data_IF_287946254908
#
_entry.id   IF_287946254908
#
_cell.length_a   1.000
_cell.length_b   1.000
_cell.length_c   1.000
_cell.angle_alpha   90.00
_cell.angle_beta   90.00
_cell.angle_gamma   90.00
#
_symmetry.space_group_name_H-M   'P 1'
#
loop_
_entity.id
_entity.type
_entity.pdbx_description
1 polymer ?
#
# COMPACT_ATOMS: atom_id res chain seq x y z
N UNK A 1 65.43 -10.09 28.39
CA UNK A 1 64.68 -10.28 27.27
C UNK A 1 63.18 -10.42 28.08
N UNK A 2 62.02 -10.00 27.81
CA UNK A 2 60.64 -10.34 28.06
C UNK A 2 59.97 -10.21 26.89
N UNK A 3 59.50 -11.23 26.45
CA UNK A 3 58.46 -11.50 25.45
C UNK A 3 57.16 -11.07 25.51
N UNK A 4 56.57 -9.90 25.21
CA UNK A 4 55.19 -9.13 24.95
C UNK A 4 54.23 -10.53 24.30
N UNK A 5 53.31 -11.00 24.70
CA UNK A 5 52.43 -11.60 24.49
C UNK A 5 51.14 -10.84 24.22
N UNK A 6 51.04 -10.60 22.37
CA UNK A 6 49.61 -10.38 21.86
C UNK A 6 49.13 -10.73 21.45
N UNK A 7 47.82 -10.66 22.91
CA UNK A 7 46.32 -10.97 23.10
C UNK A 7 45.87 -10.75 21.49
N UNK A 8 44.99 -11.52 20.61
CA UNK A 8 44.29 -11.16 19.38
C UNK A 8 43.01 -11.56 20.08
N UNK A 9 42.52 -10.52 20.20
CA UNK A 9 40.48 -10.62 20.60
C UNK A 9 40.35 -10.72 19.47
N UNK A 10 39.31 -12.14 19.15
CA UNK A 10 38.45 -12.25 17.90
C UNK A 10 37.61 -10.89 18.24
N UNK A 11 37.58 -10.21 16.61
CA UNK A 11 36.53 -9.31 16.80
C UNK A 11 35.16 -10.17 15.96
N UNK A 12 34.08 -10.33 16.79
CA UNK A 12 33.29 -10.82 16.88
C UNK A 12 32.55 -9.50 15.70
N UNK A 13 32.58 -10.14 14.63
CA UNK A 13 31.35 -9.45 13.48
C UNK A 13 29.89 -9.67 13.59
N UNK A 14 29.41 -9.30 14.25
CA UNK A 14 27.62 -9.71 14.46
C UNK A 14 27.72 -9.60 13.32
N UNK A 15 26.82 -10.09 12.25
CA UNK A 15 26.56 -10.43 11.01
C UNK A 15 24.92 -9.44 11.39
N UNK A 16 24.61 -8.45 10.39
CA UNK A 16 23.67 -7.50 10.52
C UNK A 16 22.49 -8.88 10.57
N UNK A 17 21.44 -8.89 11.17
CA UNK A 17 20.33 -9.74 10.39
C UNK A 17 19.95 -9.64 9.20
N UNK A 18 19.88 -10.50 8.63
CA UNK A 18 19.63 -10.70 6.97
C UNK A 18 18.28 -9.73 6.88
N UNK A 19 18.22 -8.72 6.25
CA UNK A 19 16.82 -7.99 5.78
C UNK A 19 16.24 -9.06 5.43
N UNK A 20 14.61 -8.81 5.75
CA UNK A 20 13.68 -9.70 5.69
C UNK A 20 12.33 -9.06 4.65
N UNK A 21 11.83 -9.09 3.68
CA UNK A 21 10.83 -8.50 3.20
C UNK A 21 9.59 -7.64 4.11
N UNK A 22 9.81 -6.29 3.81
CA UNK A 22 8.31 -5.78 5.21
C UNK A 22 6.78 -6.44 4.47
N UNK A 23 6.68 -7.43 5.19
CA UNK A 23 5.19 -8.17 5.03
C UNK A 23 4.72 -8.16 6.51
N UNK A 24 3.15 -8.26 6.30
CA UNK A 24 2.07 -7.85 7.51
C UNK A 24 1.03 -6.79 7.15
N UNK A 25 1.13 -6.78 5.94
CA UNK A 25 -0.02 -6.28 5.26
C UNK A 25 -0.96 -7.41 4.92
N UNK A 26 -2.45 -7.27 5.12
CA UNK A 26 -3.24 -8.40 5.27
C UNK A 26 -3.86 -8.31 3.70
N UNK A 27 -4.14 -6.88 2.78
CA UNK A 27 -4.39 -6.83 1.66
C UNK A 27 -3.14 -6.57 0.71
N UNK A 28 -3.50 -5.85 -0.65
CA UNK A 28 -2.93 -5.53 -1.98
C UNK A 28 -2.59 -4.29 -1.21
N UNK A 29 -0.80 -3.42 -1.61
CA UNK A 29 -0.33 -2.81 -1.20
C UNK A 29 -0.44 -1.70 -2.20
N UNK A 30 -1.49 -0.81 -2.21
CA UNK A 30 -1.29 0.38 -3.35
C UNK A 30 -1.04 1.35 -3.54
N UNK A 31 -0.01 1.66 -2.27
CA UNK A 31 0.78 2.90 -2.33
C UNK A 31 2.27 2.86 -1.94
N UNK A 32 3.06 3.23 -1.79
CA UNK A 32 4.43 3.38 -1.07
C UNK A 32 4.82 4.69 -1.67
N UNK A 33 5.36 5.24 -0.41
CA UNK A 33 6.35 6.24 -0.42
C UNK A 33 7.78 6.47 0.65
N UNK A 34 8.61 6.90 -0.23
CA UNK A 34 10.19 7.39 0.89
C UNK A 34 9.53 8.49 1.73
N UNK A 35 10.42 8.44 3.01
CA UNK A 35 10.62 9.32 3.58
C UNK A 35 11.91 10.29 2.94
N UNK A 36 11.26 11.90 2.96
CA UNK A 36 12.32 12.86 2.93
C UNK A 36 14.18 12.46 2.83
N UNK A 37 14.27 11.63 3.80
CA UNK A 37 15.36 11.12 4.49
C UNK A 37 16.03 10.34 4.44
N UNK A 38 15.32 9.56 3.64
CA UNK A 38 15.44 8.07 2.58
C UNK A 38 15.35 6.95 3.84
N UNK A 39 15.07 7.35 5.19
CA UNK A 39 15.36 6.16 6.18
C UNK A 39 14.04 5.44 6.65
N UNK A 40 12.87 5.67 6.23
CA UNK A 40 11.64 4.93 6.53
C UNK A 40 10.73 4.90 4.90
N UNK A 41 10.09 3.79 5.14
CA UNK A 41 9.24 3.70 4.06
C UNK A 41 7.37 3.54 4.60
N UNK A 42 6.67 4.08 3.83
CA UNK A 42 5.63 4.58 4.55
C UNK A 42 4.51 3.86 3.23
N UNK A 43 3.71 2.68 3.91
CA UNK A 43 3.07 1.96 2.75
C UNK A 43 1.50 2.32 2.99
N UNK A 44 0.36 1.68 1.89
CA UNK A 44 -1.05 2.24 2.29
C UNK A 44 -1.57 0.60 1.37
N UNK A 45 -2.20 -0.04 1.94
CA UNK A 45 -2.94 -1.29 1.95
C UNK A 45 -4.69 -1.21 2.17
N UNK A 46 -5.08 -2.49 1.22
CA UNK A 46 -6.60 -2.38 0.87
C UNK A 46 -6.97 -2.98 2.21
N UNK A 47 -6.06 -3.67 3.11
CA UNK A 47 -6.53 -3.70 4.76
C UNK A 47 -7.10 -2.90 5.70
N UNK A 48 -7.38 -1.58 4.95
CA UNK A 48 -7.79 -0.50 5.34
C UNK A 48 -6.47 -0.39 6.60
N UNK A 49 -5.10 -0.30 6.56
CA UNK A 49 -3.75 0.54 7.54
C UNK A 49 -3.24 0.97 6.72
N UNK A 50 -2.38 2.04 6.91
CA UNK A 50 -1.16 2.51 6.62
C UNK A 50 -0.04 1.77 7.59
N UNK A 51 1.54 1.84 6.91
CA UNK A 51 2.38 1.09 7.72
C UNK A 51 3.48 2.16 7.32
N UNK A 52 4.42 2.22 8.67
CA UNK A 52 5.82 2.66 8.61
C UNK A 52 6.79 1.64 8.90
N UNK A 53 8.15 1.42 7.90
CA UNK A 53 8.95 0.44 8.09
C UNK A 53 10.34 1.75 8.06
N UNK A 54 11.74 0.61 8.50
CA UNK A 54 12.43 1.43 8.35
C UNK A 54 12.82 0.64 7.19
N UNK A 55 13.89 1.52 6.41
CA UNK A 55 14.20 1.26 5.09
C UNK A 55 15.91 0.13 5.47
N UNK A 56 16.23 0.06 6.34
CA UNK A 56 17.45 -0.43 6.20
C UNK A 56 17.49 -1.47 7.01
N UNK A 57 16.54 -2.57 8.02
CA UNK A 57 16.54 -3.69 8.49
C UNK A 57 15.23 -4.19 8.05
N UNK A 58 14.40 -3.31 7.10
CA UNK A 58 12.46 -3.81 6.91
C UNK A 58 11.49 -3.95 8.04
N UNK A 59 12.21 -3.55 9.27
CA UNK A 59 11.58 -3.66 10.43
C UNK A 59 9.90 -2.79 10.23
N UNK A 60 8.35 -3.26 10.82
CA UNK A 60 7.90 -2.14 10.58
C UNK A 60 8.24 -1.26 12.67
N UNK A 61 8.08 -0.08 12.06
CA UNK A 61 7.96 0.79 12.73
C UNK A 61 6.98 1.06 14.08
N UNK A 62 5.70 1.52 13.01
CA UNK A 62 4.13 1.61 13.42
C UNK A 62 2.86 1.21 12.33
N UNK A 63 1.99 0.95 12.91
CA UNK A 63 0.49 0.77 12.01
C UNK A 63 0.07 2.33 12.03
N UNK A 64 -0.84 2.48 11.08
CA UNK A 64 -1.68 3.51 10.77
C UNK A 64 -3.44 3.21 11.11
N UNK A 65 -4.20 3.39 11.74
CA UNK A 65 -5.32 2.20 11.38
C UNK A 65 -6.59 2.78 11.73
N UNK A 66 -6.79 3.97 11.13
CA UNK A 66 -8.15 4.53 11.84
C UNK A 66 -9.28 4.78 10.88
N UNK A 67 -8.36 4.27 9.43
CA UNK A 67 -9.61 4.65 7.80
C UNK A 67 -10.29 3.21 8.37
N UNK A 68 -11.87 3.55 7.89
CA UNK A 68 -12.75 2.39 7.61
C UNK A 68 -12.55 2.38 5.84
N UNK A 69 -11.97 1.93 5.00
CA UNK A 69 -11.71 1.74 3.73
C UNK A 69 -10.37 1.19 3.30
N UNK A 70 -10.32 1.05 2.34
CA UNK A 70 -8.84 0.89 1.74
C UNK A 70 -8.23 2.05 1.38
N UNK A 71 -6.48 2.07 1.74
CA UNK A 71 -6.26 3.04 1.42
C UNK A 71 -5.55 3.16 0.16
N UNK A 72 -5.87 4.35 -0.83
CA UNK A 72 -5.46 4.50 -2.54
C UNK A 72 -4.42 4.71 -2.34
N UNK A 73 -3.38 6.05 -1.59
CA UNK A 73 -2.48 6.44 -1.20
C UNK A 73 -2.10 7.32 -0.28
N UNK A 74 -1.10 7.74 -0.29
CA UNK A 74 -0.02 8.07 0.93
C UNK A 74 1.13 9.11 0.57
N UNK A 75 1.77 10.05 0.99
CA UNK A 75 2.36 11.03 1.01
C UNK A 75 2.89 11.61 1.96
N UNK A 76 4.29 11.53 2.04
CA UNK A 76 5.19 12.36 3.07
C UNK A 76 5.04 13.73 3.15
N UNK A 77 5.16 14.81 4.21
CA UNK A 77 5.17 15.94 4.26
C UNK A 77 6.91 16.23 3.70
N UNK A 78 7.06 17.26 3.22
CA UNK A 78 8.37 17.47 3.44
C UNK A 78 9.83 17.58 3.79
N UNK A 79 9.07 17.93 5.44
CA UNK A 79 9.46 18.14 6.27
C UNK A 79 10.17 16.61 7.34
N UNK A 80 8.77 15.63 6.61
CA UNK A 80 9.25 13.82 7.14
C UNK A 80 8.79 13.79 8.48
N UNK A 81 8.15 14.84 9.17
CA UNK A 81 7.54 14.75 10.60
C UNK A 81 5.77 14.68 10.51
N UNK A 82 5.14 14.74 8.97
CA UNK A 82 4.14 13.89 9.25
C UNK A 82 3.74 12.93 7.61
N UNK A 83 2.60 12.33 7.55
CA UNK A 83 2.23 11.25 6.43
C UNK A 83 0.90 11.70 6.45
N UNK A 84 -0.08 11.62 4.91
CA UNK A 84 -0.83 11.54 4.51
C UNK A 84 -1.39 10.65 3.98
N UNK A 85 -2.90 9.96 4.22
CA UNK A 85 -3.22 8.51 4.07
C UNK A 85 -4.59 9.11 2.89
N UNK A 86 -4.71 8.64 2.15
CA UNK A 86 -6.31 8.80 1.44
C UNK A 86 -7.21 7.27 1.25
N UNK A 87 -8.23 7.11 1.36
CA UNK A 87 -9.08 6.37 1.82
C UNK A 87 -10.04 6.20 0.97
N UNK A 88 -10.89 4.75 0.37
CA UNK A 88 -12.21 4.53 -0.03
C UNK A 88 -13.35 4.91 0.85
N UNK A 89 -13.20 5.13 2.29
CA UNK A 89 -13.97 5.89 3.34
C UNK A 89 -14.24 7.24 3.12
N UNK A 90 -13.61 8.15 2.24
CA UNK A 90 -13.66 9.33 1.71
C UNK A 90 -13.35 10.18 2.16
N UNK A 91 -12.60 10.09 3.41
CA UNK A 91 -11.44 10.70 4.31
C UNK A 91 -10.55 10.51 3.47
N UNK A 92 -9.38 11.39 3.99
CA UNK A 92 -7.99 11.46 4.81
C UNK A 92 -7.69 12.51 5.42
N UNK A 93 -6.33 11.55 5.69
CA UNK A 93 -5.78 10.94 7.79
C UNK A 93 -4.48 11.88 7.38
N UNK A 94 -3.89 12.64 8.08
CA UNK A 94 -2.83 13.37 8.55
C UNK A 94 -2.34 12.90 9.67
N UNK A 95 -1.05 12.43 9.86
CA UNK A 95 -0.42 11.21 10.89
C UNK A 95 0.54 12.23 11.38
N UNK A 96 1.18 11.91 12.66
CA UNK A 96 2.57 12.42 13.11
C UNK A 96 2.96 11.07 12.92
N UNK A 97 4.37 11.17 12.50
CA UNK A 97 5.09 9.79 12.20
C UNK A 97 5.91 9.45 13.78
N UNK A 98 6.00 10.49 15.03
CA UNK A 98 6.78 10.09 15.86
C UNK A 98 6.06 9.75 16.71
N UNK A 99 4.49 9.79 16.43
CA UNK A 99 3.57 9.63 17.99
C UNK A 99 2.95 8.29 17.09
N UNK A 100 2.89 8.10 15.50
CA UNK A 100 2.33 7.15 15.12
C UNK A 100 0.59 7.76 15.35
N UNK A 101 -0.02 8.34 15.36
CA UNK A 101 -1.11 8.79 15.95
C UNK A 101 -2.18 9.87 14.77
N UNK A 102 -3.36 10.41 14.34
CA UNK A 102 -4.00 10.78 13.67
C UNK A 102 -3.59 12.47 14.17
N UNK A 103 -3.37 13.67 13.21
CA UNK A 103 -3.36 14.80 14.35
C UNK A 103 -5.04 15.54 13.37
N UNK A 104 -5.55 15.33 12.24
CA UNK A 104 -6.67 15.58 11.84
C UNK A 104 -6.87 14.89 10.87
N UNK A 105 -8.24 14.44 10.61
CA UNK A 105 -9.00 13.85 9.40
C UNK A 105 -9.75 15.04 8.43
N UNK A 106 -8.87 15.00 7.05
CA UNK A 106 -10.06 16.16 6.24
C UNK A 106 -11.24 15.13 5.48
N UNK A 107 -12.18 15.91 5.48
CA UNK A 107 -13.62 15.66 5.78
C UNK A 107 -14.18 16.51 4.71
N UNK A 108 -14.58 16.06 3.91
CA UNK A 108 -15.75 16.56 2.61
C UNK A 108 -16.06 16.17 1.18
N UNK A 109 -15.28 15.00 0.94
CA UNK A 109 -15.45 14.24 -0.29
C UNK A 109 -16.59 13.25 -0.37
N UNK A 110 -17.25 13.86 -1.46
CA UNK A 110 -19.05 12.73 -1.78
C UNK A 110 -18.17 11.14 -2.09
N UNK A 111 -17.05 10.79 -2.24
CA UNK A 111 -17.00 9.92 -2.78
C UNK A 111 -15.93 8.95 -2.05
N UNK A 112 -14.94 8.49 -2.75
CA UNK A 112 -13.46 7.36 -2.64
C UNK A 112 -12.46 8.56 -2.69
N UNK A 113 -11.84 8.93 -1.96
CA UNK A 113 -10.45 9.98 -1.75
C UNK A 113 -9.12 8.99 -2.83
N UNK A 114 -8.96 9.11 -4.08
CA UNK A 114 -7.76 7.83 -4.70
C UNK A 114 -6.63 8.83 -4.53
N UNK A 115 -5.84 9.85 -4.44
CA UNK A 115 -5.00 10.61 -4.53
C UNK A 115 -5.24 11.44 -2.93
N UNK A 116 -3.70 11.71 -2.82
CA UNK A 116 -3.20 12.82 -1.47
C UNK A 116 -1.87 13.23 -2.02
N UNK A 117 -1.51 14.26 -1.81
CA UNK A 117 0.10 15.26 -1.90
C UNK A 117 -0.13 16.56 -1.50
N UNK A 118 1.13 16.30 -0.96
CA UNK A 118 1.62 17.77 0.04
C UNK A 118 2.27 18.83 -1.12
N UNK A 119 2.13 20.03 -1.24
CA UNK A 119 2.77 20.88 -1.59
C UNK A 119 4.26 20.90 -1.29
N UNK A 120 5.57 21.55 -2.61
CA UNK A 120 6.68 21.61 -1.97
C UNK A 120 7.38 22.22 -0.77
N UNK A 121 6.56 23.25 -0.23
CA UNK A 121 6.49 24.19 0.69
C UNK A 121 6.00 23.75 2.65
N UNK A 122 5.26 22.15 1.53
CA UNK A 122 4.60 21.95 2.91
C UNK A 122 3.37 22.67 3.77
N UNK A 123 2.86 23.65 2.65
CA UNK A 123 2.04 24.54 3.54
C UNK A 123 0.35 24.01 3.24
N UNK A 124 0.09 23.31 1.70
CA UNK A 124 -0.78 22.28 1.36
C UNK A 124 -0.92 20.93 1.52
N UNK A 125 -2.16 20.60 1.27
CA UNK A 125 -2.55 19.02 1.20
C UNK A 125 -3.32 19.66 -0.06
N UNK A 126 -3.38 18.25 -0.98
CA UNK A 126 -4.40 18.23 -1.75
C UNK A 126 -4.60 17.04 -1.98
N UNK A 127 -6.26 16.67 -1.95
CA UNK A 127 -7.07 15.29 -2.19
C UNK A 127 -7.63 15.55 -3.14
N UNK A 128 -7.95 14.22 -3.96
CA UNK A 128 -8.80 13.97 -5.41
C UNK A 128 -9.58 12.74 -4.91
N UNK A 129 -10.62 13.01 -5.42
CA UNK A 129 -11.53 11.99 -5.56
C UNK A 129 -12.10 11.21 -6.70
N UNK A 130 -13.64 10.08 -6.51
CA UNK A 130 -14.50 9.51 -7.18
C UNK A 130 -15.65 10.79 -7.48
N UNK A 131 -15.55 11.73 -6.59
CA UNK A 131 -16.74 13.14 -6.37
C UNK A 131 -16.12 13.51 -7.48
N UNK A 132 -15.30 14.09 -8.64
CA UNK A 132 -14.88 14.73 -9.72
C UNK A 132 -14.16 15.90 -8.63
N UNK A 133 -13.56 16.05 -7.77
CA UNK A 133 -13.17 16.98 -7.33
C UNK A 133 -11.73 17.22 -6.60
N UNK A 134 -10.73 18.19 -6.99
CA UNK A 134 -9.66 18.27 -6.06
C UNK A 134 -10.14 19.29 -5.12
N UNK A 135 -9.84 18.90 -3.85
CA UNK A 135 -9.53 19.53 -2.28
C UNK A 135 -8.57 20.34 -2.19
N UNK A 136 -8.33 21.35 -1.78
CA UNK A 136 -7.21 22.13 -1.27
C UNK A 136 -7.61 22.41 0.01
N UNK A 137 -6.18 21.83 1.27
CA UNK A 137 -6.35 22.13 2.66
C UNK A 137 -5.08 23.09 3.11
N UNK A 138 -5.47 23.50 4.18
CA UNK A 138 -4.22 23.77 4.90
C UNK A 138 -3.74 22.74 5.37
N UNK A 139 -1.98 22.37 5.55
CA UNK A 139 -1.45 21.31 6.12
C UNK A 139 -1.26 21.41 7.35
N UNK A 140 -0.96 22.18 8.42
CA UNK A 140 -0.87 22.55 9.77
C UNK A 140 -1.87 22.01 10.40
N UNK A 141 -3.28 22.29 10.01
CA UNK A 141 -4.78 22.32 10.91
C UNK A 141 -5.79 21.48 10.08
N UNK A 142 -5.54 21.06 8.69
CA UNK A 142 -6.75 20.65 7.87
C UNK A 142 -7.54 21.74 7.76
N UNK A 143 -7.67 22.54 7.58
CA UNK A 143 -8.57 23.56 7.41
C UNK A 143 -8.96 23.47 5.39
N UNK A 144 -10.10 23.88 5.36
CA UNK A 144 -10.63 23.63 3.98
C UNK A 144 -10.50 24.84 3.52
N UNK A 145 -9.61 25.14 2.17
CA UNK A 145 -9.15 25.70 1.51
C UNK A 145 -9.67 26.45 0.13
N UNK A 146 -10.12 25.31 -0.72
CA UNK A 146 -10.61 25.62 -2.20
C UNK A 146 -10.96 23.96 -2.29
N UNK A 147 -12.02 24.33 -3.45
CA UNK A 147 -12.13 23.09 -4.42
C UNK A 147 -12.40 23.51 -5.56
N UNK A 148 -11.84 22.57 -5.82
CA UNK A 148 -11.64 22.18 -7.59
C UNK A 148 -12.61 21.56 -8.82
N UNK A 149 -13.44 21.76 -9.27
CA UNK A 149 -14.35 21.25 -10.23
C UNK A 149 -13.55 20.19 -11.06
N UNK A 150 -13.77 19.02 -11.02
CA UNK A 150 -12.81 18.11 -12.53
C UNK A 150 -14.01 17.28 -13.14
N UNK A 151 -13.52 17.73 -14.94
CA UNK A 151 -14.22 17.45 -15.43
C UNK A 151 -15.07 15.44 -15.53
N UNK A 152 -13.74 14.64 -14.61
CA UNK A 152 -14.09 13.30 -14.91
C UNK A 152 -12.82 12.96 -13.22
N UNK A 153 -13.48 11.45 -12.74
CA UNK A 153 -12.86 10.88 -11.63
C UNK A 153 -11.51 11.05 -11.58
N UNK A 154 -10.90 11.50 -10.12
CA UNK A 154 -9.42 11.76 -9.98
C UNK A 154 -8.73 10.23 -9.60
N UNK A 155 -7.92 9.70 -9.98
CA UNK A 155 -6.60 8.87 -9.81
C UNK A 155 -5.34 8.87 -8.78
N UNK A 156 -4.82 10.34 -10.06
CA UNK A 156 -3.99 10.44 -9.24
C UNK A 156 -3.69 11.85 -8.86
N UNK A 157 -2.59 12.60 -8.30
CA UNK A 157 -2.58 14.09 -7.93
C UNK A 157 -0.74 14.02 -7.38
N UNK A 158 0.20 15.32 -7.69
CA UNK A 158 1.33 15.73 -7.35
C UNK A 158 1.28 17.24 -7.86
N UNK A 159 2.13 17.51 -7.09
CA UNK A 159 2.37 18.78 -6.92
C UNK A 159 4.15 18.84 -7.61
N UNK A 160 4.03 20.23 -8.41
CA UNK A 160 5.13 20.44 -9.16
C UNK A 160 5.93 21.09 -8.29
N UNK A 161 7.32 21.28 -8.50
CA UNK A 161 7.98 22.12 -7.41
C UNK A 161 8.15 23.73 -7.52
N UNK A 162 7.29 24.30 -8.63
CA UNK A 162 6.77 25.99 -8.50
C UNK A 162 5.43 25.54 -7.99
N UNK A 163 5.01 24.45 -7.05
CA UNK A 163 3.53 24.27 -6.00
C UNK A 163 2.43 24.98 -7.36
N UNK A 164 2.43 24.41 -8.42
CA UNK A 164 1.45 23.86 -9.67
C UNK A 164 1.01 22.44 -9.12
N UNK A 165 -0.54 22.07 -9.10
CA UNK A 165 -0.72 21.07 -9.05
C UNK A 165 -1.02 20.09 -10.10
N UNK A 166 -0.82 18.47 -10.49
CA UNK A 166 -1.11 18.70 -11.66
C UNK A 166 -1.97 16.63 -11.11
N UNK A 167 -3.27 16.37 -11.84
CA UNK A 167 -4.12 15.64 -12.07
C UNK A 167 -3.94 14.53 -12.65
N UNK A 168 -4.33 13.36 -12.84
CA UNK A 168 -4.52 12.38 -13.64
C UNK A 168 -6.23 11.92 -13.59
N UNK A 169 -6.48 11.76 -14.35
CA UNK A 169 -8.35 10.98 -14.19
C UNK A 169 -8.57 9.90 -15.07
N UNK A 170 -9.59 9.38 -14.87
CA UNK A 170 -10.33 8.27 -15.61
C UNK A 170 -10.44 8.37 -17.25
N UNK A 171 -10.62 9.71 -17.51
CA UNK A 171 -10.87 9.84 -18.84
C UNK A 171 -9.13 10.25 -19.83
N UNK A 172 -7.97 9.38 -19.81
CA UNK A 172 -6.73 9.49 -19.65
C UNK A 172 -6.24 10.86 -19.72
N UNK A 173 -6.64 11.81 -19.11
CA UNK A 173 -5.74 13.41 -19.15
C UNK A 173 -5.07 13.41 -18.29
N UNK A 174 -4.41 14.44 -18.09
CA UNK A 174 -3.48 15.01 -17.23
C UNK A 174 -4.02 16.11 -17.01
N UNK A 175 -4.24 17.45 -16.19
CA UNK A 175 -4.18 18.55 -16.11
C UNK A 175 -3.39 19.59 -15.09
N UNK A 176 -2.69 20.28 -15.20
CA UNK A 176 -2.24 21.75 -14.32
C UNK A 176 -3.25 22.58 -14.04
N UNK A 177 -3.16 22.64 -12.99
CA UNK A 177 -3.79 23.65 -11.77
C UNK A 177 -2.64 24.88 -11.39
N UNK A 178 -3.38 25.67 -11.22
CA UNK A 178 -2.79 27.05 -10.62
C UNK A 178 -3.12 26.59 -9.17
N UNK A 179 -2.69 26.79 -8.09
CA UNK A 179 -3.69 26.70 -7.05
C UNK A 179 -4.24 27.54 -5.56
N UNK A 180 -3.25 28.80 -6.25
CA UNK A 180 -3.36 30.36 -5.78
C UNK A 180 -5.42 30.37 -6.06
N UNK A 181 -5.53 30.19 -7.48
CA UNK A 181 -7.25 30.55 -7.60
C UNK A 181 -7.79 29.13 -8.44
N UNK A 182 -6.91 28.13 -8.24
CA UNK A 182 -7.71 27.12 -8.64
C UNK A 182 -8.16 26.83 -9.95
N UNK A 183 -7.40 27.74 -11.12
CA UNK A 183 -7.35 28.14 -12.59
C UNK A 183 -6.70 26.80 -13.50
N UNK A 184 -7.51 26.28 -14.43
CA UNK A 184 -6.80 25.20 -14.80
C UNK A 184 -5.85 25.79 -15.76
N UNK A 185 -4.56 25.84 -16.07
CA UNK A 185 -3.47 25.88 -16.85
C UNK A 185 -2.96 25.29 -17.84
N UNK A 186 -3.21 24.41 -18.27
CA UNK A 186 -2.63 23.17 -19.11
C UNK A 186 -3.71 22.09 -18.95
N UNK A 187 -3.36 21.17 -20.32
CA UNK A 187 -4.05 19.80 -20.54
C UNK A 187 -3.13 19.42 -21.51
N UNK A 188 -2.55 17.36 -20.88
CA UNK A 188 -1.69 16.79 -21.42
C UNK A 188 -2.79 15.47 -21.93
N UNK A 189 -2.65 15.05 -23.22
CA UNK A 189 -3.81 14.00 -23.75
C UNK A 189 -2.64 13.16 -24.26
N UNK A 190 -3.05 11.93 -24.09
CA UNK A 190 -2.23 10.96 -24.98
C UNK A 190 -2.87 9.19 -24.57
N UNK A 191 -2.53 9.32 -23.28
CA UNK A 191 -3.39 7.82 -22.83
C UNK A 191 -4.86 7.54 -23.29
N UNK A 192 -5.22 6.34 -23.75
CA UNK A 192 -6.47 6.18 -24.22
C UNK A 192 -7.21 5.76 -23.43
N UNK A 193 -7.10 5.18 -22.01
CA UNK A 193 -7.69 4.70 -20.84
C UNK A 193 -6.76 5.83 -19.58
N UNK A 194 -7.48 4.72 -18.41
CA UNK A 194 -7.17 5.35 -17.07
C UNK A 194 -5.85 5.79 -17.10
N UNK A 195 -5.62 7.40 -16.48
CA UNK A 195 -4.09 7.43 -15.65
C UNK A 195 -4.53 7.39 -14.31
N UNK A 196 -3.42 6.25 -13.74
CA UNK A 196 -3.47 5.65 -12.82
C UNK A 196 -2.55 6.08 -11.87
N UNK A 197 -1.01 6.98 -12.58
CA UNK A 197 -0.28 7.35 -11.03
C UNK A 197 0.62 8.38 -12.36
N UNK A 198 1.17 9.33 -11.39
CA UNK A 198 2.05 10.26 -11.59
C UNK A 198 3.18 10.85 -11.13
N UNK A 199 4.02 10.90 -11.80
CA UNK A 199 5.25 10.97 -10.96
C UNK A 199 6.20 12.85 -11.59
N UNK A 200 7.01 13.39 -10.75
CA UNK A 200 7.11 14.77 -11.39
C UNK A 200 8.62 14.73 -10.90
N UNK A 201 9.79 14.91 -12.19
CA UNK A 201 10.98 14.84 -11.74
C UNK A 201 11.86 15.82 -11.01
N UNK A 202 12.99 16.32 -10.47
CA UNK A 202 12.99 16.08 -9.45
C UNK A 202 13.78 17.71 -9.37
N UNK A 203 13.91 17.76 -11.16
CA UNK A 203 14.34 19.41 -11.68
C UNK A 203 12.96 19.97 -11.81
N UNK A 204 11.71 19.21 -11.81
CA UNK A 204 10.82 20.07 -12.27
C UNK A 204 10.10 20.16 -13.70
N UNK A 205 11.41 19.52 -14.21
CA UNK A 205 10.93 19.82 -16.27
C UNK A 205 10.00 18.82 -16.48
N UNK A 206 9.69 17.43 -15.74
CA UNK A 206 9.03 16.96 -16.74
C UNK A 206 8.36 15.56 -15.74
N UNK A 207 7.38 15.41 -16.58
CA UNK A 207 6.53 14.38 -15.81
C UNK A 207 6.21 12.88 -16.85
N UNK A 208 5.93 11.79 -16.13
CA UNK A 208 5.70 10.45 -15.71
C UNK A 208 4.14 10.48 -15.50
N UNK A 209 3.89 9.68 -16.31
CA UNK A 209 2.25 8.71 -15.87
C UNK A 209 1.87 7.83 -16.66
N UNK A 210 1.51 7.28 -15.98
CA UNK A 210 1.49 5.79 -15.76
C UNK A 210 -0.04 5.31 -16.41
N UNK A 211 -0.10 4.60 -17.02
CA UNK A 211 -2.06 4.05 -17.64
C UNK A 211 -2.80 2.88 -17.99
N UNK A 212 -3.39 2.32 -17.94
CA UNK A 212 -4.01 1.27 -17.99
C UNK A 212 -4.33 0.64 -19.10
N UNK A 213 -3.53 1.89 -20.36
CA UNK A 213 -3.96 1.45 -21.85
C UNK A 213 -2.28 0.26 -22.04
N UNK A 214 -1.37 0.32 -20.80
CA UNK A 214 -0.15 -0.57 -20.55
C UNK A 214 1.37 -0.07 -21.14
N UNK A 215 0.99 1.97 -20.72
CA UNK A 215 2.04 2.65 -21.41
C UNK A 215 2.30 3.48 -20.47
N UNK A 216 3.83 3.17 -20.34
CA UNK A 216 4.21 4.91 -19.33
C UNK A 216 4.30 6.15 -20.34
N UNK A 217 4.05 7.24 -19.91
CA UNK A 217 4.27 8.69 -20.71
C UNK A 217 5.10 9.32 -20.04
N UNK A 218 6.20 9.72 -20.95
CA UNK A 218 7.02 11.02 -20.44
C UNK A 218 6.70 12.48 -21.37
N UNK A 219 6.39 13.45 -20.73
CA UNK A 219 6.15 14.31 -20.56
C UNK A 219 6.76 15.62 -20.55
N UNK A 220 6.95 16.83 -21.67
CA UNK A 220 7.74 18.42 -20.94
C UNK A 220 6.56 19.24 -20.60
N UNK A 221 6.70 19.38 -18.94
CA UNK A 221 5.90 20.32 -18.21
C UNK A 221 5.33 21.98 -18.90
N UNK A 222 6.56 21.91 -19.04
CA UNK A 222 6.42 23.66 -19.77
C UNK A 222 5.90 23.72 -21.26
N UNK A 223 6.17 22.90 -22.23
CA UNK A 223 5.61 22.54 -23.25
C UNK A 223 4.19 21.62 -23.60
N UNK A 224 3.84 21.54 -22.42
CA UNK A 224 2.51 20.71 -22.18
C UNK A 224 2.51 19.47 -23.21
N UNK A 225 3.50 18.66 -23.76
CA UNK A 225 3.60 18.21 -24.75
C UNK A 225 4.31 16.44 -24.20
N UNK A 226 3.75 15.98 -25.72
CA UNK A 226 4.45 14.14 -25.19
C UNK A 226 5.77 13.85 -25.80
N UNK A 227 6.92 13.27 -24.54
CA UNK A 227 7.39 13.63 -25.57
C UNK A 227 8.55 11.98 -25.96
N UNK A 228 7.97 11.31 -25.14
CA UNK A 228 7.41 9.36 -25.50
C UNK A 228 6.57 9.34 -24.54
N UNK A 229 5.99 7.93 -25.45
CA UNK A 229 5.08 6.55 -25.26
C UNK A 229 6.16 5.53 -24.97
N UNK A 230 6.25 4.99 -23.65
CA UNK A 230 7.59 3.71 -23.16
C UNK A 230 6.83 2.39 -22.74
N UNK A 231 6.66 1.71 -24.04
CA UNK A 231 6.25 0.25 -24.23
C UNK A 231 7.26 -0.74 -23.87
N UNK A 232 6.59 -1.81 -22.77
CA UNK A 232 7.29 -3.07 -22.39
C UNK A 232 6.43 -3.83 -21.09
N UNK A 233 5.65 -3.22 -20.54
CA UNK A 233 4.25 -3.76 -20.03
C UNK A 233 3.46 -4.70 -20.88
N UNK A 234 2.84 -5.96 -20.50
CA UNK A 234 2.34 -7.02 -21.12
C UNK A 234 1.07 -6.68 -20.65
N UNK A 235 0.52 -5.18 -20.47
CA UNK A 235 -0.95 -5.04 -19.48
C UNK A 235 -0.54 -3.84 -19.13
N UNK A 236 -1.65 -3.20 -18.45
CA UNK A 236 -2.13 -2.16 -17.41
C UNK A 236 -0.82 -1.82 -16.73
N UNK A 237 -0.35 -0.54 -16.94
CA UNK A 237 0.62 0.16 -15.52
C UNK A 237 0.29 0.79 -14.33
N UNK A 238 0.21 0.24 -13.24
CA UNK A 238 -0.34 0.60 -11.98
C UNK A 238 0.38 2.28 -11.27
N UNK A 239 2.11 1.99 -11.23
CA UNK A 239 2.52 2.85 -10.58
C UNK A 239 4.10 3.09 -11.60
N UNK A 240 4.48 4.42 -11.17
CA UNK A 240 5.54 4.79 -12.21
C UNK A 240 6.49 6.37 -10.67
N UNK A 241 7.73 5.76 -11.25
CA UNK A 241 8.53 6.49 -10.44
C UNK A 241 9.59 6.81 -11.23
N UNK A 242 10.05 8.72 -11.24
CA UNK A 242 11.31 8.86 -11.43
C UNK A 242 12.71 8.64 -10.56
N UNK A 243 13.88 8.12 -11.59
CA UNK A 243 15.07 7.97 -10.49
C UNK A 243 15.63 9.13 -9.63
N UNK A 244 15.88 9.42 -8.17
CA UNK A 244 16.40 10.65 -8.47
C UNK A 244 17.64 11.42 -9.19
N UNK A 245 17.99 11.34 -9.87
CA UNK A 245 19.28 11.25 -10.89
C UNK A 245 18.04 12.22 -11.88
N UNK A 246 16.65 11.91 -12.15
CA UNK A 246 16.28 12.38 -13.20
C UNK A 246 16.70 11.34 -14.48
N UNK A 247 17.83 10.49 -14.56
CA UNK A 247 18.04 10.16 -15.56
C UNK A 247 16.84 8.70 -16.19
N UNK A 248 16.03 7.97 -15.06
CA UNK A 248 15.68 7.08 -15.95
C UNK A 248 14.55 6.84 -14.75
N UNK A 249 13.26 5.72 -15.24
CA UNK A 249 12.26 5.89 -14.16
C UNK A 249 12.43 4.37 -14.15
N UNK A 250 11.40 3.85 -12.96
CA UNK A 250 10.83 2.83 -12.39
C UNK A 250 9.18 2.95 -12.90
N UNK A 251 8.29 1.11 -13.43
CA UNK A 251 7.35 0.94 -13.39
C UNK A 251 6.79 0.28 -13.04
N UNK A 252 5.09 0.22 -12.37
CA UNK A 252 5.16 -1.51 -11.85
C UNK A 252 3.80 -1.89 -12.59
N UNK A 253 3.45 -3.16 -12.94
CA UNK A 253 2.26 -3.13 -14.50
C UNK A 253 1.50 -4.49 -13.71
N UNK A 254 0.35 -4.73 -14.19
CA UNK A 254 -0.74 -6.00 -14.11
C UNK A 254 0.59 -7.56 -14.58
N UNK A 255 1.26 -7.48 -15.28
CA UNK A 255 2.10 -8.72 -15.74
C UNK A 255 2.86 -8.67 -14.48
N UNK A 256 2.77 -8.12 -13.21
CA UNK A 256 3.67 -8.58 -11.97
C UNK A 256 5.50 -8.09 -12.13
N UNK A 257 5.60 -7.65 -13.39
CA UNK A 257 6.80 -6.64 -13.59
C UNK A 257 7.08 -5.63 -12.87
N UNK A 258 8.62 -5.07 -12.45
CA UNK A 258 9.00 -3.52 -12.82
C UNK A 258 9.77 -3.68 -14.00
N UNK A 259 9.72 -2.52 -14.66
CA UNK A 259 10.59 -2.48 -15.61
C UNK A 259 11.39 -1.07 -15.49
N UNK A 260 12.39 -1.12 -15.70
CA UNK A 260 13.62 0.29 -15.59
C UNK A 260 13.51 0.44 -16.80
N UNK A 261 13.58 2.18 -16.91
CA UNK A 261 13.82 3.08 -18.53
C UNK A 261 15.18 3.99 -18.62
N UNK A 262 15.49 3.62 -19.72
CA UNK A 262 16.48 5.11 -19.79
C UNK A 262 15.60 6.03 -20.22
N UNK A 263 15.17 7.00 -19.69
CA UNK A 263 14.94 8.23 -20.77
C UNK A 263 15.39 8.81 -21.59
N UNK A 264 16.47 9.12 -21.40
CA UNK A 264 16.89 9.65 -22.58
C UNK A 264 17.13 8.79 -24.05
N UNK A 265 17.45 7.42 -23.67
CA UNK A 265 17.26 6.99 -25.24
C UNK A 265 15.72 6.26 -25.14
N UNK A 266 15.00 6.65 -24.43
CA UNK A 266 13.38 6.51 -24.77
C UNK A 266 12.98 5.18 -24.78
N UNK A 267 13.73 4.52 -24.06
CA UNK A 267 13.43 2.73 -24.11
C UNK A 267 13.67 1.78 -22.53
N UNK A 268 13.23 0.66 -22.99
CA UNK A 268 13.16 -0.25 -21.17
C UNK A 268 14.67 -0.24 -21.34
N UNK A 269 15.30 -0.43 -20.21
CA UNK A 269 16.88 -1.25 -19.58
C UNK A 269 16.67 -2.27 -19.20
N UNK A 270 15.46 -2.87 -18.75
CA UNK A 270 15.68 -4.27 -18.30
C UNK A 270 14.04 -4.33 -17.25
N UNK A 271 13.71 -5.24 -17.61
CA UNK A 271 12.39 -5.75 -16.84
C UNK A 271 12.79 -6.66 -15.75
N UNK A 272 12.55 -7.01 -14.52
CA UNK A 272 12.46 -7.64 -13.21
C UNK A 272 11.09 -8.35 -12.83
N UNK A 273 10.88 -9.85 -12.91
CA UNK A 273 9.62 -10.35 -12.42
C UNK A 273 9.66 -10.28 -11.21
N UNK A 274 8.92 -9.64 -10.61
CA UNK A 274 9.03 -9.40 -8.86
C UNK A 274 8.04 -9.61 -8.14
N UNK A 275 6.73 -9.91 -8.68
CA UNK A 275 5.23 -10.71 -7.94
C UNK A 275 4.89 -11.91 -8.61
N UNK A 276 4.21 -12.66 -8.26
CA UNK A 276 3.14 -13.60 -9.49
C UNK A 276 2.32 -12.72 -9.67
N UNK A 277 1.78 -11.87 -9.26
CA UNK A 277 0.46 -10.90 -8.93
C UNK A 277 1.04 -9.22 -9.67
N UNK A 278 0.15 -8.65 -9.95
CA UNK A 278 -0.25 -7.20 -10.13
C UNK A 278 1.10 -6.40 -8.92
N UNK A 279 1.69 -5.33 -9.74
CA UNK A 279 2.73 -4.70 -9.04
C UNK A 279 2.03 -3.50 -8.93
N UNK A 280 1.29 -2.66 -7.60
CA UNK A 280 0.55 -1.73 -7.59
C UNK A 280 1.29 -0.49 -7.49
N UNK A 281 2.47 -0.46 -6.74
CA UNK A 281 3.33 0.77 -6.05
C UNK A 281 4.64 0.45 -6.48
N UNK A 282 5.49 1.63 -6.97
CA UNK A 282 7.05 1.31 -7.07
C UNK A 282 7.47 2.99 -6.52
N UNK A 283 8.67 2.37 -5.84
CA UNK A 283 9.36 3.85 -5.51
C UNK A 283 10.84 3.59 -6.14
N UNK A 284 11.78 4.60 -5.90
CA UNK A 284 13.26 4.52 -5.60
C UNK A 284 13.65 5.05 -4.24
N UNK A 285 14.85 3.94 -3.66
CA UNK A 285 15.94 4.81 -2.52
C UNK A 285 15.88 6.11 -3.21
N UNK A 286 16.25 6.92 -1.98
CA UNK A 286 16.45 8.14 -2.33
C UNK A 286 18.42 8.12 -2.85
N UNK A 287 18.72 7.30 -2.63
CA UNK A 287 20.54 7.37 -3.58
C UNK A 287 20.34 6.38 -4.97
N UNK A 288 19.05 6.28 -5.34
CA UNK A 288 18.66 5.49 -6.59
C UNK A 288 19.11 3.99 -7.03
N UNK A 289 19.95 3.76 -5.76
CA UNK A 289 20.78 2.10 -6.05
C UNK A 289 19.43 1.00 -6.16
N UNK A 290 18.38 1.35 -5.12
CA UNK A 290 17.75 0.41 -5.13
C UNK A 290 16.09 0.76 -5.30
N UNK A 291 15.20 0.06 -6.39
CA UNK A 291 13.84 -0.06 -6.10
C UNK A 291 13.05 -0.96 -5.31
N UNK A 292 11.92 -0.04 -4.72
CA UNK A 292 10.73 -0.80 -4.05
C UNK A 292 9.46 -1.43 -4.68
N UNK A 293 9.05 -2.97 -4.49
CA UNK A 293 7.79 -3.05 -5.18
C UNK A 293 7.33 -3.68 -4.13
N UNK A 294 5.31 -3.20 -4.93
CA UNK A 294 4.85 -3.70 -3.85
C UNK A 294 3.19 -3.97 -4.41
N UNK A 295 2.46 -5.05 -4.12
CA UNK A 295 1.42 -5.37 -4.91
C UNK A 295 0.21 -6.11 -4.44
N UNK A 296 -0.40 -7.12 -5.37
CA UNK A 296 -1.60 -8.17 -4.85
C UNK A 296 -1.29 -8.88 -3.61
N UNK A 297 0.05 -9.29 -3.45
CA UNK A 297 0.34 -10.67 -2.49
C UNK A 297 0.73 -9.84 -0.95
N UNK A 298 0.44 -8.39 -0.84
CA UNK A 298 0.60 -7.48 0.65
C UNK A 298 2.16 -7.31 1.17
N UNK A 299 3.21 -7.83 0.07
CA UNK A 299 4.47 -7.64 0.64
C UNK A 299 5.73 -6.45 -0.54
N UNK A 300 5.95 -6.00 1.03
CA UNK A 300 6.75 -4.78 -0.08
C UNK A 300 7.81 -5.79 -0.39
N UNK A 301 8.77 -5.72 -1.27
CA UNK A 301 10.26 -6.24 -1.62
C UNK A 301 11.11 -5.10 -2.17
N UNK A 302 12.23 -5.42 -1.96
CA UNK A 302 13.60 -4.31 -2.34
C UNK A 302 14.40 -4.89 -3.34
N UNK A 303 14.71 -4.00 -4.63
CA UNK A 303 15.74 -5.01 -5.17
C UNK A 303 17.35 -4.05 -5.65
N UNK A 304 18.01 -4.51 -6.04
CA UNK A 304 19.07 -3.97 -6.73
C UNK A 304 19.14 -3.59 -7.88
N UNK A 305 19.02 -2.58 -8.26
CA UNK A 305 18.25 -1.85 -9.61
C UNK A 305 19.52 -2.83 -10.37
N UNK A 306 21.09 -2.26 -10.30
CA UNK A 306 22.23 -2.46 -11.25
C UNK A 306 21.74 -4.11 -11.54
N UNK A 307 21.63 -5.40 -10.85
CA UNK A 307 22.36 -6.81 -11.04
C UNK A 307 20.45 -7.12 -11.00
N UNK A 308 19.77 -6.69 -10.41
CA UNK A 308 18.45 -7.72 -10.64
C UNK A 308 17.53 -8.12 -9.43
N UNK A 309 18.88 -8.65 -8.64
CA UNK A 309 18.94 -9.11 -7.29
C UNK A 309 18.11 -8.27 -6.28
N UNK A 310 16.82 -9.16 -5.66
CA UNK A 310 16.09 -9.14 -4.31
C UNK A 310 17.10 -8.90 -3.09
N UNK A 311 16.66 -7.80 -2.57
CA UNK A 311 17.47 -7.52 -1.23
C UNK A 311 16.58 -8.23 0.11
N UNK A 312 17.09 -8.95 0.89
CA UNK A 312 16.58 -9.36 1.92
C UNK A 312 16.20 -10.63 1.30
N UNK A 313 16.16 -11.31 2.71
CA UNK A 313 15.94 -13.41 2.69
C UNK A 313 14.25 -13.61 2.50
N UNK A 314 13.91 -13.94 1.70
CA UNK A 314 12.38 -14.64 1.95
C UNK A 314 12.05 -14.35 3.22
N UNK A 315 11.65 -13.47 3.86
CA UNK A 315 11.67 -13.80 5.04
C UNK A 315 10.56 -15.12 5.55
N UNK A 316 11.09 -15.33 6.65
CA UNK A 316 10.35 -16.47 8.04
C UNK A 316 8.88 -15.81 7.98
N UNK A 317 8.73 -14.59 7.57
CA UNK A 317 7.11 -14.28 7.84
C UNK A 317 6.42 -14.58 7.19
N UNK A 318 6.07 -15.62 6.39
CA UNK A 318 5.15 -16.58 5.76
C UNK A 318 5.78 -18.18 5.55
N UNK A 319 6.65 -18.25 6.45
CA UNK A 319 6.92 -19.68 6.75
C UNK A 319 6.20 -20.92 7.32
N UNK A 320 5.52 -20.06 8.19
CA UNK A 320 4.61 -21.00 8.72
C UNK A 320 3.73 -22.13 8.06
N UNK A 321 3.58 -22.83 8.35
CA UNK A 321 2.49 -24.09 7.50
C UNK A 321 1.48 -23.67 6.89
N UNK A 322 1.28 -24.05 5.54
CA UNK A 322 0.16 -22.94 4.62
C UNK A 322 -0.78 -24.73 3.85
N UNK A 323 -0.79 -25.15 5.52
CA UNK A 323 -2.16 -26.32 5.16
C UNK A 323 -2.92 -26.18 3.89
N UNK A 324 -3.92 -25.08 3.55
CA UNK A 324 -4.56 -24.51 2.73
C UNK A 324 -4.00 -25.04 1.39
N UNK A 325 -2.71 -24.73 1.44
CA UNK A 325 -2.07 -24.57 -0.19
C UNK A 325 -2.06 -26.39 -0.76
N UNK A 326 -2.11 -27.28 0.26
CA UNK A 326 -1.71 -28.64 0.26
C UNK A 326 -2.87 -29.16 0.14
N UNK A 327 -3.86 -28.55 0.80
CA UNK A 327 -5.16 -29.12 0.81
C UNK A 327 -6.32 -29.45 -0.23
N UNK A 328 -6.34 -30.93 -0.15
CA UNK A 328 -7.81 -31.23 -1.47
C UNK A 328 -9.19 -30.71 -1.10
N UNK A 329 -9.51 -30.31 0.30
CA UNK A 329 -10.92 -30.11 0.90
C UNK A 329 -11.15 -28.62 0.09
N UNK A 330 -12.31 -28.82 -0.01
CA UNK A 330 -12.72 -27.82 -0.74
C UNK A 330 -13.14 -26.59 -0.44
N UNK A 331 -13.72 -26.28 0.96
CA UNK A 331 -13.19 -24.95 1.45
C UNK A 331 -11.31 -24.39 2.28
N UNK A 332 -10.70 -25.57 1.34
CA UNK A 332 -9.22 -24.99 1.32
C UNK A 332 -8.84 -23.44 0.28
N UNK A 333 -9.54 -23.81 -0.87
CA UNK A 333 -9.77 -22.51 -1.91
C UNK A 333 -10.16 -21.47 -0.95
N UNK A 334 -11.54 -21.65 -0.73
CA UNK A 334 -11.91 -20.12 0.05
C UNK A 334 -10.91 -19.47 1.09
N UNK A 335 -11.12 -20.55 1.60
CA UNK A 335 -9.98 -20.32 3.18
C UNK A 335 -8.30 -19.42 2.59
N UNK A 336 -7.93 -19.55 1.56
CA UNK A 336 -6.92 -18.65 1.18
C UNK A 336 -7.43 -17.54 1.33
N UNK A 337 -8.42 -16.53 1.39
CA UNK A 337 -8.69 -15.50 0.79
C UNK A 337 -8.56 -14.94 2.94
N UNK A 338 -9.00 -15.82 3.73
CA UNK A 338 -9.05 -15.02 5.07
C UNK A 338 -7.20 -15.39 5.31
N UNK A 339 -6.72 -16.43 4.95
CA UNK A 339 -5.05 -16.51 5.48
C UNK A 339 -4.24 -15.43 5.11
N UNK A 340 -4.96 -13.97 4.02
CA UNK A 340 -3.75 -12.95 3.81
C UNK A 340 -4.37 -12.06 5.16
N UNK A 341 -5.50 -11.77 5.91
CA UNK A 341 -5.50 -11.46 6.87
C UNK A 341 -5.38 -12.25 8.31
N UNK A 342 -5.69 -12.82 8.46
CA UNK A 342 -5.56 -13.89 9.53
C UNK A 342 -4.36 -14.61 9.80
N UNK A 343 -3.38 -15.23 11.06
CA UNK A 343 -2.64 -16.32 11.39
C UNK A 343 -3.65 -16.80 11.70
N UNK A 344 -2.80 -18.33 11.56
CA UNK A 344 -3.75 -19.44 12.31
C UNK A 344 -3.22 -19.86 13.73
N UNK A 345 -2.31 -19.40 14.18
CA UNK A 345 -1.43 -19.64 15.42
C UNK A 345 -1.65 -17.82 16.15
N UNK A 346 -1.57 -18.17 17.49
CA UNK A 346 -1.34 -17.06 17.94
C UNK A 346 -0.18 -16.47 18.17
N UNK A 347 1.27 -16.98 17.91
CA UNK A 347 2.60 -16.75 17.73
C UNK A 347 3.03 -16.56 16.04
N UNK A 348 1.51 -16.91 15.75
CA UNK A 348 1.91 -16.62 14.17
C UNK A 348 2.14 -14.90 13.82
N UNK A 349 2.61 -14.75 12.53
CA UNK A 349 3.12 -13.57 12.09
C UNK A 349 1.90 -12.53 12.29
N UNK A 350 1.94 -11.55 12.72
CA UNK A 350 0.81 -10.44 12.77
C UNK A 350 0.22 -9.99 11.80
N UNK A 351 -1.19 -10.02 11.66
CA UNK A 351 -1.66 -9.52 10.23
C UNK A 351 -2.63 -8.86 10.56
N UNK A 352 -3.37 -8.07 9.46
CA UNK A 352 -4.39 -6.96 9.71
C UNK A 352 -5.72 -7.18 10.43
N UNK A 353 -6.10 -8.87 10.69
CA UNK A 353 -7.10 -9.63 11.43
C UNK A 353 -6.07 -10.31 12.47
N UNK A 354 -7.40 -10.32 13.76
CA UNK A 354 -6.79 -11.19 14.99
C UNK A 354 -6.64 -12.76 14.48
N UNK A 355 -6.14 -13.52 15.12
CA UNK A 355 -5.57 -14.76 14.74
C UNK A 355 -6.82 -15.92 14.75
N UNK A 356 -6.54 -17.17 14.69
CA UNK A 356 -7.51 -17.76 14.59
C UNK A 356 -7.14 -18.90 15.47
N UNK A 357 -6.57 -18.86 15.98
CA UNK A 357 -6.65 -19.93 17.12
C UNK A 357 -7.26 -20.13 17.87
N UNK A 358 -7.88 -21.02 18.10
CA UNK A 358 -9.15 -21.35 18.83
C UNK A 358 -10.41 -20.45 19.05
N UNK A 359 -10.57 -19.86 17.61
CA UNK A 359 -11.79 -19.39 17.06
C UNK A 359 -13.21 -19.52 17.36
N UNK A 360 -13.30 -20.79 17.16
CA UNK A 360 -14.15 -21.43 17.83
C UNK A 360 -14.93 -21.40 19.51
N UNK A 361 -15.67 -21.45 19.90
CA UNK A 361 -16.37 -20.86 21.10
C UNK A 361 -14.95 -19.36 21.98
N UNK A 362 -14.31 -18.95 20.94
CA UNK A 362 -13.81 -17.61 21.61
C UNK A 362 -14.97 -16.35 21.41
N UNK A 363 -14.93 -15.39 22.22
CA UNK A 363 -15.46 -14.28 22.50
C UNK A 363 -15.10 -13.73 21.69
N UNK A 364 -16.34 -12.61 20.43
CA UNK A 364 -16.39 -11.50 19.27
C UNK A 364 -14.98 -10.68 20.05
N UNK A 365 -14.38 -9.97 19.38
CA UNK A 365 -13.53 -8.60 20.09
C UNK A 365 -12.35 -9.09 20.98
N UNK A 366 -12.12 -10.12 21.67
CA UNK A 366 -11.35 -10.98 22.90
C UNK A 366 -9.97 -11.35 22.68
N UNK A 367 -9.27 -11.30 21.61
CA UNK A 367 -7.81 -11.62 20.99
C UNK A 367 -7.20 -10.42 21.86
N UNK A 368 -6.03 -10.59 22.71
CA UNK A 368 -4.95 -9.96 23.52
C UNK A 368 -4.47 -9.09 22.43
N UNK A 369 -3.85 -7.62 23.08
CA UNK A 369 -3.36 -6.88 22.19
C UNK A 369 -3.40 -6.71 20.72
N UNK A 370 -4.71 -7.28 20.17
CA UNK A 370 -5.30 -6.85 18.68
C UNK A 370 -5.82 -5.30 18.82
N UNK A 371 -6.35 -4.83 17.67
CA UNK A 371 -6.98 -3.25 17.88
C UNK A 371 -8.08 -3.64 17.49
N UNK A 372 -9.59 -3.83 17.60
CA UNK A 372 -10.67 -4.28 17.58
C UNK A 372 -11.04 -2.38 16.72
N UNK A 373 -12.03 -2.64 15.77
CA UNK A 373 -13.48 -1.57 15.80
C UNK A 373 -14.38 -2.06 17.26
N UNK A 374 -14.92 -0.44 17.41
CA UNK A 374 -15.58 -0.18 18.46
C UNK A 374 -17.15 -1.47 18.28
N UNK A 375 -17.23 -1.91 17.34
CA UNK A 375 -18.40 -2.56 16.91
C UNK A 375 -18.09 -4.20 17.77
N UNK A 376 -16.96 -4.28 17.19
CA UNK A 376 -16.35 -5.67 17.39
C UNK A 376 -15.72 -5.95 19.24
N UNK A 377 -15.18 -4.79 19.56
CA UNK A 377 -15.62 -5.09 21.16
C UNK A 377 -16.23 -4.80 21.74
N UNK A 378 -17.34 -4.30 21.45
CA UNK A 378 -18.60 -4.35 22.26
C UNK A 378 -19.97 -5.68 21.78
N UNK A 379 -19.32 -6.32 21.38
CA UNK A 379 -19.96 -7.06 20.77
C UNK A 379 -20.14 -8.46 21.67
N UNK A 380 -21.24 -8.72 22.05
CA UNK A 380 -21.42 -10.06 23.13
C UNK A 380 -22.22 -11.04 22.49
N UNK A 381 -20.93 -11.96 21.60
CA UNK A 381 -21.52 -13.33 21.10
C UNK A 381 -20.03 -13.91 20.66
N UNK A 382 -20.33 -15.46 20.92
CA UNK A 382 -19.08 -16.35 20.38
C UNK A 382 -19.21 -16.74 19.07
N UNK A 383 -17.62 -16.75 18.76
CA UNK A 383 -17.41 -17.65 17.20
C UNK A 383 -18.14 -18.80 16.99
N UNK A 384 -19.37 -19.32 16.04
CA UNK A 384 -19.58 -20.25 16.08
C UNK A 384 -19.98 -20.17 14.54
N UNK A 385 -20.38 -21.80 14.12
CA UNK A 385 -20.72 -22.24 12.91
C UNK A 385 -22.02 -21.36 12.56
N UNK A 386 -23.21 -20.84 13.09
CA UNK A 386 -23.62 -19.80 13.16
C UNK A 386 -23.53 -18.28 12.83
N UNK A 387 -22.72 -17.77 13.83
CA UNK A 387 -22.28 -16.59 13.54
C UNK A 387 -21.34 -16.13 12.15
N UNK A 388 -20.46 -17.59 12.23
CA UNK A 388 -19.50 -17.69 11.13
C UNK A 388 -20.26 -17.46 9.81
N UNK A 389 -21.17 -18.48 9.58
CA UNK A 389 -22.62 -18.59 8.52
C UNK A 389 -23.02 -17.23 8.33
N UNK A 390 -23.38 -16.33 9.36
CA UNK A 390 -23.99 -15.35 9.13
C UNK A 390 -23.02 -13.66 8.89
N UNK A 391 -22.16 -14.11 9.38
CA UNK A 391 -20.93 -13.37 8.71
C UNK A 391 -20.61 -13.38 7.40
N UNK A 392 -20.73 -14.54 7.14
CA UNK A 392 -19.95 -14.43 5.70
C UNK A 392 -21.29 -14.74 4.16
N UNK A 393 -22.60 -15.23 5.14
CA UNK A 393 -23.93 -14.70 4.35
C UNK A 393 -24.47 -13.15 3.82
N UNK A 394 -24.44 -12.53 5.19
CA UNK A 394 -24.98 -11.13 5.30
C UNK A 394 -24.01 -10.11 4.47
N UNK A 395 -22.36 -10.38 4.91
CA UNK A 395 -21.47 -9.77 4.85
C UNK A 395 -20.89 -9.21 6.23
N UNK A 396 -19.55 -9.06 6.45
CA UNK A 396 -19.14 -8.28 7.56
C UNK A 396 -20.01 -6.64 7.74
N UNK A 397 -19.91 -6.10 6.69
CA UNK A 397 -20.47 -4.48 6.86
C UNK A 397 -22.01 -4.58 7.14
N UNK A 398 -22.93 -5.62 6.65
CA UNK A 398 -24.18 -6.22 7.28
C UNK A 398 -24.17 -6.45 8.59
N UNK A 399 -23.46 -7.57 8.83
CA UNK A 399 -23.53 -8.34 10.29
C UNK A 399 -22.83 -7.25 11.35
N UNK A 400 -21.67 -7.17 11.37
CA UNK A 400 -20.92 -5.99 12.09
C UNK A 400 -20.94 -4.83 11.60
N UNK A 401 -21.81 -3.83 11.59
CA UNK A 401 -21.70 -2.81 11.04
C UNK A 401 -20.44 -1.71 11.63
N UNK A 402 -19.47 -1.19 10.81
CA UNK A 402 -18.48 -0.72 11.27
C UNK A 402 -17.25 -1.44 11.72
N UNK A 403 -17.16 -2.46 11.27
CA UNK A 403 -16.14 -3.50 11.42
C UNK A 403 -15.08 -2.96 10.44
N UNK A 404 -14.04 -3.27 10.75
CA UNK A 404 -12.51 -2.67 9.88
C UNK A 404 -12.51 -4.23 8.57
N UNK A 405 -13.44 -5.29 8.65
CA UNK A 405 -13.17 -6.51 7.99
C UNK A 405 -13.81 -6.21 6.22
N UNK A 406 -12.34 -6.35 5.34
CA UNK A 406 -12.94 -6.49 4.18
C UNK A 406 -14.62 -6.98 3.43
N UNK A 407 -15.59 -6.39 3.15
CA UNK A 407 -16.33 -6.96 2.50
C UNK A 407 -16.14 -8.44 1.67
N UNK A 408 -16.83 -9.16 2.36
CA UNK A 408 -16.34 -10.77 1.86
C UNK A 408 -17.75 -11.25 1.80
N UNK A 409 -18.89 -12.05 0.90
CA UNK A 409 -19.68 -12.43 0.88
C UNK A 409 -19.91 -13.99 -0.16
N UNK A 410 -19.97 -14.43 0.56
CA UNK A 410 -20.23 -16.16 -0.13
C UNK A 410 -21.72 -16.45 -0.07
N UNK A 411 -22.46 -16.06 -1.53
CA UNK A 411 -23.72 -16.62 -1.82
C UNK A 411 -24.47 -17.86 -1.53
N UNK A 412 -23.46 -18.89 -1.53
CA UNK A 412 -23.85 -20.25 -1.94
C UNK A 412 -23.72 -21.01 -0.47
N UNK A 413 -24.58 -21.09 0.14
CA UNK A 413 -24.99 -22.04 1.00
C UNK A 413 -23.50 -23.19 1.67
N UNK A 414 -23.46 -24.20 0.64
CA UNK A 414 -22.94 -24.97 0.31
C UNK A 414 -21.37 -24.95 0.83
N UNK A 415 -20.67 -24.08 0.00
CA UNK A 415 -19.07 -23.45 -0.33
C UNK A 415 -19.02 -22.92 1.09
N UNK A 416 -20.27 -22.12 1.91
CA UNK A 416 -19.95 -21.40 2.90
C UNK A 416 -19.81 -22.27 4.45
N UNK A 417 -20.54 -23.24 4.22
CA UNK A 417 -20.58 -24.35 4.96
C UNK A 417 -19.29 -25.20 5.18
N UNK A 418 -18.74 -25.37 3.58
CA UNK A 418 -17.66 -26.09 3.81
C UNK A 418 -15.97 -25.16 4.24
N UNK A 419 -16.49 -24.06 3.97
CA UNK A 419 -15.42 -23.42 4.60
C UNK A 419 -15.07 -23.42 6.25
N UNK A 420 -16.45 -22.99 6.88
CA UNK A 420 -16.51 -22.73 8.40
C UNK A 420 -16.27 -24.56 8.47
N UNK A 421 -16.36 -25.61 8.15
CA UNK A 421 -15.75 -27.03 8.36
C UNK A 421 -14.55 -26.95 8.00
N UNK A 422 -13.99 -26.23 7.11
CA UNK A 422 -12.27 -26.40 6.70
C UNK A 422 -11.04 -25.37 8.04
N UNK A 423 -12.33 -24.55 8.29
CA UNK A 423 -11.71 -23.53 9.52
C UNK A 423 -11.81 -24.23 10.66
N UNK A 424 -13.15 -25.05 10.89
CA UNK A 424 -12.89 -25.82 12.03
C UNK A 424 -12.06 -27.08 12.36
N UNK A 425 -11.19 -27.55 11.08
CA UNK A 425 -10.37 -28.24 10.90
C UNK A 425 -8.97 -28.02 11.44
N UNK A 426 -8.48 -26.51 11.12
CA UNK A 426 -7.15 -25.52 10.91
C UNK A 426 -6.77 -24.87 12.27
N UNK A 427 -8.42 -24.24 13.07
CA UNK A 427 -8.10 -24.23 14.15
C UNK A 427 -8.30 -24.65 15.67
N UNK A 428 -8.74 -25.89 15.52
CA UNK A 428 -8.63 -26.79 16.33
C UNK A 428 -9.70 -26.41 17.58
N UNK A 429 -11.22 -27.54 17.79
CA UNK A 429 -11.05 -27.35 19.10
C UNK A 429 -10.13 -28.23 20.11
N UNK A 430 -9.55 -27.56 20.90
CA UNK A 430 -8.80 -28.04 21.80
C UNK A 430 -9.06 -29.30 22.20
N UNK A 431 -8.49 -30.50 21.61
CA UNK A 431 -8.60 -31.70 21.66
C UNK A 431 -8.22 -31.92 23.41
N UNK A 432 -9.37 -32.33 24.27
CA UNK A 432 -9.08 -33.62 25.29
C UNK A 432 -8.23 -34.44 24.92
N UNK A 433 -6.51 -34.12 25.21
CA UNK A 433 -5.64 -34.87 25.35
C UNK A 433 -6.21 -35.82 26.07
N UNK A 434 -6.95 -37.11 26.53
CA UNK A 434 -6.82 -37.97 26.86
C UNK A 434 -5.72 -38.81 27.18
N UNK A 435 -5.17 -38.71 28.07
CA UNK A 435 -3.93 -39.56 28.88
C UNK A 435 -4.22 -41.33 28.09
N UNK A 436 -3.65 -42.13 27.53
CA UNK A 436 -3.33 -43.38 28.22
C UNK A 436 -2.17 -43.36 27.45
#
# INVERSE_FOLDING_TARGET
MRAARIVLLPLLLLAAPAAADMSGHGGMVRALAIAPDGGRVLSGSFDYTARLWDFSDQSQIAELNEHFGPINSVAYAPGGGSVATASDDGTAIVWDVAAGKPRFTLKGHEGKVMAVAFSPDGALIATGGWDRTVRLWHAGNGRPLRTLEHPADLTALRFTGDGRLISGARDGALRVWRTQDGVQTGEMKGHDWVVTQIAVSTDGRRVLSAGTDGTVRLWDLAALTELAALRGHEGPVFGVAFSPDGSGAISGGSDGAIVLWDLAKRAQRRAILTHVKPVWAVAFSQDGRFGLSAGTDGVIRVWHLETGDRIGIPGEGDSGPKPWLESDHPGARLYRKCANCHSLTADGPRRSGPHFAGLFGRRAGSVEGYKYSRTLRDADFTWNDETLFALFSKGPDVFLPGTKMPVQRIPQDDQLRRLIEYMRTLTGAAGSGGRR
#
